data_IF_488957983502
#
_entry.id   IF_488957983502
#
_cell.length_a   1.000
_cell.length_b   1.000
_cell.length_c   1.000
_cell.angle_alpha   90.00
_cell.angle_beta   90.00
_cell.angle_gamma   90.00
#
_symmetry.space_group_name_H-M   'P 1'
#
loop_
_entity.id
_entity.type
_entity.pdbx_description
1 polymer ?
#
# COMPACT_ATOMS: atom_id res chain seq x y z
N UNK A 1 -23.82 -18.26 5.58
CA UNK A 1 -22.76 -17.41 5.10
C UNK A 1 -23.44 -17.36 3.65
N UNK A 2 -24.05 -15.79 3.68
CA UNK A 2 -24.26 -15.66 2.49
C UNK A 2 -23.76 -15.54 1.10
N UNK A 3 -24.59 -16.24 -0.01
CA UNK A 3 -24.33 -16.42 -1.21
C UNK A 3 -23.22 -14.95 -2.05
N UNK A 4 -23.27 -14.02 -1.40
CA UNK A 4 -22.78 -12.91 -1.59
C UNK A 4 -21.32 -12.61 -1.10
N UNK A 5 -21.19 -13.77 -0.04
CA UNK A 5 -19.71 -13.68 0.31
C UNK A 5 -18.75 -14.36 -0.65
N UNK A 6 -19.21 -15.78 -0.70
CA UNK A 6 -18.75 -16.94 -1.66
C UNK A 6 -17.76 -15.98 -3.27
N UNK A 7 -19.28 -15.45 -3.66
CA UNK A 7 -19.10 -14.55 -5.02
C UNK A 7 -18.11 -13.66 -4.96
N UNK A 8 -17.90 -13.04 -3.86
CA UNK A 8 -16.60 -11.89 -3.65
C UNK A 8 -15.32 -12.70 -3.24
N UNK A 9 -15.61 -13.54 -2.77
CA UNK A 9 -13.99 -14.44 -2.29
C UNK A 9 -13.58 -15.58 -3.95
N UNK A 10 -14.36 -15.68 -4.48
CA UNK A 10 -14.35 -15.81 -6.10
C UNK A 10 -13.60 -15.46 -6.80
N UNK A 11 -14.37 -14.23 -6.67
CA UNK A 11 -13.30 -13.15 -7.40
C UNK A 11 -12.66 -12.47 -6.99
N UNK A 12 -12.14 -12.57 -5.70
CA UNK A 12 -10.74 -11.88 -5.28
C UNK A 12 -9.29 -12.95 -5.62
N UNK A 13 -9.90 -14.25 -5.94
CA UNK A 13 -8.84 -15.00 -6.33
C UNK A 13 -8.36 -15.16 -7.22
N UNK A 14 -9.52 -14.98 -8.50
CA UNK A 14 -9.00 -14.89 -9.65
C UNK A 14 -8.54 -12.93 -10.28
N UNK A 15 -8.39 -11.97 -9.65
CA UNK A 15 -7.72 -11.05 -9.48
C UNK A 15 -6.07 -10.50 -9.13
N UNK A 16 -5.70 -11.25 -8.58
CA UNK A 16 -4.09 -11.52 -8.25
C UNK A 16 -3.32 -12.26 -9.34
N UNK A 17 -4.23 -13.42 -9.59
CA UNK A 17 -3.53 -13.87 -11.02
C UNK A 17 -3.84 -13.15 -12.35
N UNK A 18 -4.20 -11.87 -12.26
CA UNK A 18 -3.91 -11.08 -14.06
C UNK A 18 -3.15 -10.27 -13.47
N UNK A 19 -3.24 -9.57 -12.65
CA UNK A 19 -1.46 -8.63 -12.20
C UNK A 19 -0.05 -9.00 -12.46
N UNK A 20 0.04 -10.03 -13.05
CA UNK A 20 1.68 -10.11 -13.19
C UNK A 20 2.04 -10.58 -14.28
N UNK A 21 1.11 -10.22 -15.35
CA UNK A 21 1.29 -10.36 -17.07
C UNK A 21 1.55 -9.11 -17.57
N UNK A 22 1.27 -7.84 -16.89
CA UNK A 22 1.03 -6.25 -17.71
C UNK A 22 2.53 -5.82 -17.83
N UNK A 23 3.99 -6.39 -17.89
CA UNK A 23 5.21 -5.69 -17.53
C UNK A 23 5.74 -5.95 -19.08
N UNK A 24 5.39 -4.87 -20.06
CA UNK A 24 6.70 -4.92 -21.43
C UNK A 24 5.68 -3.75 -22.05
N UNK A 25 6.24 -2.45 -21.81
CA UNK A 25 6.36 -1.12 -22.71
C UNK A 25 7.35 -0.32 -21.92
N UNK A 26 8.08 1.12 -22.97
CA UNK A 26 8.45 1.69 -23.57
C UNK A 26 9.99 1.21 -24.03
N UNK A 27 10.53 1.57 -25.16
CA UNK A 27 10.85 3.19 -25.44
C UNK A 27 10.33 4.00 -26.59
N UNK A 28 9.41 4.73 -26.69
CA UNK A 28 9.11 5.65 -28.38
C UNK A 28 10.31 6.65 -28.46
N UNK A 29 11.41 6.72 -29.25
CA UNK A 29 12.00 7.51 -29.95
C UNK A 29 11.38 9.10 -30.73
N UNK A 30 12.34 9.65 -29.97
CA UNK A 30 11.54 11.07 -30.53
C UNK A 30 13.00 11.77 -31.45
N UNK A 31 12.50 12.38 -33.34
CA UNK A 31 13.25 12.44 -33.66
C UNK A 31 12.81 13.35 -34.27
N UNK A 32 13.02 14.89 -34.35
CA UNK A 32 12.17 15.94 -35.43
C UNK A 32 13.38 15.92 -36.86
N UNK A 33 12.05 16.50 -37.66
CA UNK A 33 12.90 17.15 -38.92
C UNK A 33 11.84 18.37 -39.38
N UNK A 34 12.58 19.02 -40.11
CA UNK A 34 12.14 20.35 -40.38
C UNK A 34 11.95 20.30 -42.34
N UNK A 35 10.99 21.15 -42.41
CA UNK A 35 10.86 21.93 -44.00
C UNK A 35 9.76 21.49 -44.71
N UNK A 36 9.22 22.48 -45.32
CA UNK A 36 8.40 22.32 -46.57
C UNK A 36 7.38 23.27 -46.95
N UNK A 37 7.94 24.45 -47.42
CA UNK A 37 7.10 25.68 -47.24
C UNK A 37 6.30 25.63 -49.11
N UNK A 38 5.57 25.50 -48.99
CA UNK A 38 4.72 26.40 -49.96
C UNK A 38 3.07 27.61 -49.82
N UNK A 39 3.16 28.73 -50.69
CA UNK A 39 2.42 29.72 -50.14
C UNK A 39 1.29 29.55 -51.65
N UNK A 40 0.66 30.45 -52.28
CA UNK A 40 -0.58 31.03 -51.14
C UNK A 40 -2.16 31.34 -51.88
N UNK A 41 -3.19 31.65 -51.47
CA UNK A 41 -4.21 32.21 -51.96
C UNK A 41 -5.17 32.09 -52.15
N UNK A 42 -6.40 32.24 -51.32
CA UNK A 42 -7.72 32.51 -51.69
C UNK A 42 -8.58 33.42 -50.83
N UNK A 43 -9.21 34.54 -51.00
CA UNK A 43 -9.66 35.39 -50.31
C UNK A 43 -11.07 34.74 -50.23
N UNK A 44 -11.77 35.21 -49.09
CA UNK A 44 -12.93 35.23 -48.91
C UNK A 44 -13.41 36.45 -47.16
N UNK A 45 -14.07 37.23 -47.26
CA UNK A 45 -14.60 37.82 -45.97
C UNK A 45 -16.04 38.10 -45.62
N UNK A 46 -16.13 37.57 -44.38
CA UNK A 46 -17.51 37.95 -43.45
C UNK A 46 -17.58 36.39 -42.70
N UNK A 47 -16.97 36.54 -41.47
CA UNK A 47 -17.40 36.06 -40.11
C UNK A 47 -17.11 36.25 -38.85
N UNK A 48 -17.74 37.62 -38.47
CA UNK A 48 -17.54 37.51 -36.72
C UNK A 48 -17.29 36.10 -36.22
N UNK A 49 -16.29 35.54 -35.61
CA UNK A 49 -16.14 34.27 -34.96
C UNK A 49 -15.87 34.99 -33.54
N UNK A 50 -16.55 34.71 -32.38
CA UNK A 50 -16.34 34.68 -30.66
C UNK A 50 -14.83 34.22 -30.66
N UNK A 51 -14.19 35.23 -29.99
CA UNK A 51 -12.96 34.59 -29.57
C UNK A 51 -13.23 34.10 -28.38
N UNK A 52 -13.21 32.66 -28.88
CA UNK A 52 -13.23 31.78 -27.42
C UNK A 52 -11.75 32.29 -26.72
N UNK A 53 -11.68 32.98 -25.61
CA UNK A 53 -10.74 33.40 -24.42
C UNK A 53 -10.54 31.82 -24.17
N UNK A 54 -9.60 31.43 -24.34
CA UNK A 54 -8.18 30.19 -23.61
C UNK A 54 -7.67 31.05 -22.61
N UNK A 55 -8.95 30.84 -21.25
CA UNK A 55 -8.25 30.68 -19.82
C UNK A 55 -6.90 29.82 -19.81
N UNK A 56 -5.92 30.57 -19.79
CA UNK A 56 -5.20 29.20 -19.22
C UNK A 56 -5.16 29.23 -17.68
N UNK A 57 -6.05 28.05 -17.54
CA UNK A 57 -6.18 27.21 -15.99
C UNK A 57 -4.24 26.48 -16.02
N UNK A 58 -3.44 27.94 -15.54
CA UNK A 58 -2.45 27.41 -14.71
C UNK A 58 -2.87 27.99 -13.22
N UNK A 59 -3.61 26.77 -13.31
CA UNK A 59 -3.65 26.24 -11.64
C UNK A 59 -2.32 26.50 -11.16
N UNK A 60 -1.87 28.35 -9.97
CA UNK A 60 -1.37 28.25 -9.57
C UNK A 60 -0.98 26.77 -8.61
N UNK A 61 0.27 25.84 -9.20
CA UNK A 61 1.23 25.49 -8.11
C UNK A 61 1.37 26.48 -6.45
N UNK A 62 0.61 26.82 -5.93
CA UNK A 62 0.63 27.61 -4.98
C UNK A 62 1.76 26.86 -3.54
N UNK A 63 2.19 27.78 -3.81
CA UNK A 63 3.65 27.17 -2.47
C UNK A 63 2.90 26.50 -1.37
N UNK A 64 3.02 25.24 -1.59
CA UNK A 64 3.17 24.18 -0.26
C UNK A 64 4.32 24.41 0.99
N UNK A 65 4.25 25.73 1.12
CA UNK A 65 4.81 25.88 2.25
C UNK A 65 4.35 25.27 3.54
N UNK A 66 5.31 25.03 4.48
CA UNK A 66 5.75 23.76 4.90
C UNK A 66 4.12 23.76 5.90
N UNK A 67 3.46 22.91 5.48
CA UNK A 67 2.26 22.15 6.31
C UNK A 67 2.69 21.62 7.38
N UNK A 68 3.32 21.93 8.37
CA UNK A 68 3.67 20.78 9.58
C UNK A 68 2.53 20.09 10.16
N UNK A 69 2.08 19.16 9.60
CA UNK A 69 1.22 18.35 9.56
C UNK A 69 1.05 18.11 10.79
N UNK A 70 0.07 18.67 11.86
CA UNK A 70 -0.08 18.74 13.25
C UNK A 70 -0.38 17.14 14.07
N UNK A 71 0.49 17.08 14.28
CA UNK A 71 0.21 15.36 15.31
C UNK A 71 -1.24 15.43 15.32
N UNK A 72 -2.27 15.01 15.79
CA UNK A 72 -3.14 15.04 16.06
C UNK A 72 -3.57 13.52 17.04
N UNK A 73 -4.19 13.35 17.80
CA UNK A 73 -4.31 12.14 18.75
C UNK A 73 -4.96 11.43 17.78
N UNK A 74 -5.69 12.22 16.79
CA UNK A 74 -6.87 10.69 16.40
C UNK A 74 -5.31 9.99 15.06
N UNK A 75 -4.04 11.06 14.24
CA UNK A 75 -3.56 10.09 13.76
C UNK A 75 -2.49 9.40 14.28
N UNK A 76 -1.80 9.85 15.65
CA UNK A 76 -1.21 9.21 16.46
C UNK A 76 -1.81 7.57 17.24
N UNK A 77 -3.28 7.72 17.43
CA UNK A 77 -3.66 6.71 17.75
C UNK A 77 -3.89 5.55 16.28
N UNK A 78 -4.08 6.39 14.88
CA UNK A 78 -4.65 5.46 13.97
C UNK A 78 -2.90 4.51 13.68
N UNK A 79 -2.10 5.42 13.59
CA UNK A 79 -0.55 4.74 13.18
C UNK A 79 -0.19 3.55 14.89
N UNK A 80 -0.29 3.81 16.01
CA UNK A 80 -0.07 3.16 16.93
C UNK A 80 -0.90 1.59 16.95
N UNK A 81 -2.18 2.19 16.68
CA UNK A 81 -3.02 0.67 16.65
C UNK A 81 -2.38 -0.01 15.54
N UNK A 82 -2.17 0.15 14.56
CA UNK A 82 -2.11 -0.63 13.19
C UNK A 82 -0.77 -0.93 14.03
N UNK A 83 0.68 -0.49 14.28
CA UNK A 83 1.61 -0.66 14.71
C UNK A 83 1.87 -1.60 15.96
N UNK A 84 0.14 -1.79 16.90
CA UNK A 84 -0.26 -2.49 17.93
C UNK A 84 -0.22 -4.00 17.56
N UNK A 85 -1.36 -4.00 16.71
CA UNK A 85 -1.83 -5.04 15.48
C UNK A 85 -0.27 -6.10 15.14
N UNK A 86 0.21 -5.18 14.24
CA UNK A 86 1.28 -5.63 13.63
C UNK A 86 2.54 -6.89 14.69
N UNK A 87 2.81 -5.77 15.77
CA UNK A 87 3.69 -6.20 16.82
C UNK A 87 3.60 -7.53 17.31
N UNK A 88 2.12 -7.55 18.43
CA UNK A 88 0.77 -8.67 18.72
C UNK A 88 1.09 -10.05 17.40
N UNK A 89 0.91 -9.52 16.25
CA UNK A 89 1.54 -10.65 15.46
C UNK A 89 2.59 -11.56 15.25
N UNK A 90 3.85 -10.57 15.56
CA UNK A 90 5.12 -10.59 15.79
C UNK A 90 5.56 -11.43 16.81
N UNK A 91 4.92 -11.10 17.95
CA UNK A 91 4.87 -11.76 19.04
C UNK A 91 4.64 -13.05 19.22
N UNK A 92 3.06 -13.32 18.73
CA UNK A 92 2.58 -14.54 18.95
C UNK A 92 3.72 -15.54 17.71
N UNK A 93 4.07 -15.53 16.57
CA UNK A 93 4.52 -16.36 15.85
C UNK A 93 5.72 -16.47 16.12
N UNK A 94 6.78 -15.45 16.46
CA UNK A 94 8.15 -15.37 16.78
C UNK A 94 8.07 -16.99 17.51
N UNK A 95 7.84 -17.18 18.51
CA UNK A 95 8.71 -18.41 19.37
C UNK A 95 8.53 -19.63 17.98
N UNK A 96 7.38 -19.84 17.22
CA UNK A 96 7.32 -20.70 16.47
C UNK A 96 8.79 -20.67 15.42
N UNK A 97 8.51 -19.52 14.99
CA UNK A 97 9.83 -19.23 14.04
C UNK A 97 11.19 -19.47 14.77
N UNK A 98 11.35 -19.28 15.95
CA UNK A 98 12.41 -18.82 16.40
C UNK A 98 13.05 -21.02 16.93
N UNK A 99 11.89 -22.12 17.12
CA UNK A 99 12.01 -23.04 17.39
C UNK A 99 13.14 -23.99 16.42
N UNK A 100 13.69 -23.75 14.94
CA UNK A 100 14.54 -23.93 14.68
C UNK A 100 16.55 -23.74 15.62
N UNK A 101 16.40 -22.67 15.82
CA UNK A 101 17.58 -21.78 16.78
C UNK A 101 17.66 -22.24 18.11
N UNK A 102 16.57 -22.88 18.66
CA UNK A 102 16.44 -23.17 20.23
C UNK A 102 16.73 -24.11 20.30
N UNK A 103 16.09 -25.30 19.87
CA UNK A 103 15.86 -26.84 20.56
C UNK A 103 16.18 -27.89 19.64
N UNK A 104 15.31 -28.20 18.15
CA UNK A 104 15.07 -28.98 17.64
C UNK A 104 16.02 -29.13 16.57
N UNK A 105 17.05 -27.91 16.10
CA UNK A 105 17.84 -27.70 14.87
C UNK A 105 17.47 -28.23 13.47
N UNK A 106 17.99 -27.09 12.66
CA UNK A 106 16.86 -27.90 11.12
C UNK A 106 18.43 -28.66 10.29
N UNK A 107 18.07 -29.72 9.51
CA UNK A 107 19.03 -29.95 9.25
C UNK A 107 19.57 -29.19 7.57
N UNK A 108 21.21 -29.19 7.67
CA UNK A 108 22.14 -28.07 6.68
C UNK A 108 21.29 -27.64 5.67
N UNK A 109 20.96 -28.47 4.39
CA UNK A 109 19.94 -27.89 3.69
C UNK A 109 18.57 -27.32 4.03
N UNK A 110 17.91 -27.29 4.77
CA UNK A 110 16.86 -26.61 5.08
C UNK A 110 17.50 -25.40 5.73
N UNK A 111 18.60 -24.97 6.33
CA UNK A 111 18.75 -23.39 6.41
C UNK A 111 19.04 -22.65 5.83
N UNK A 112 19.39 -23.19 4.40
CA UNK A 112 19.37 -22.46 2.87
C UNK A 112 17.66 -21.66 2.47
N UNK A 113 16.70 -22.99 2.52
CA UNK A 113 15.64 -22.55 2.44
C UNK A 113 15.04 -22.02 2.81
N UNK A 114 15.34 -22.07 4.36
CA UNK A 114 15.03 -21.02 5.70
C UNK A 114 15.54 -19.51 5.15
N UNK A 115 16.92 -19.46 5.20
CA UNK A 115 17.19 -17.90 4.70
C UNK A 115 16.71 -17.41 3.32
N UNK A 116 16.50 -17.79 3.06
CA UNK A 116 16.49 -17.73 0.97
C UNK A 116 14.89 -17.44 1.43
N UNK A 117 14.16 -18.39 1.96
CA UNK A 117 12.45 -17.60 1.92
C UNK A 117 12.68 -16.76 2.92
N UNK A 118 13.10 -16.29 4.06
CA UNK A 118 12.99 -14.89 4.67
C UNK A 118 13.51 -14.01 4.04
N UNK A 119 14.59 -14.37 3.42
CA UNK A 119 15.03 -13.22 2.06
C UNK A 119 14.16 -12.60 1.45
N UNK A 120 13.35 -13.62 0.94
CA UNK A 120 12.58 -13.40 0.03
C UNK A 120 11.15 -13.08 0.42
N UNK A 121 10.60 -12.94 1.43
CA UNK A 121 9.80 -13.13 1.97
C UNK A 121 9.95 -10.81 2.87
N UNK A 122 11.23 -11.15 2.92
CA UNK A 122 11.80 -9.56 3.18
C UNK A 122 11.35 -8.69 2.11
N UNK A 123 11.56 -9.16 1.05
CA UNK A 123 11.63 -8.29 -0.28
C UNK A 123 10.32 -8.16 -1.06
N UNK A 124 9.31 -9.55 -0.65
CA UNK A 124 8.41 -9.10 -1.32
C UNK A 124 7.19 -8.30 -0.81
N UNK A 125 7.38 -9.38 0.91
CA UNK A 125 6.04 -8.89 2.03
C UNK A 125 6.70 -7.58 2.47
N UNK A 126 7.89 -7.27 3.27
CA UNK A 126 8.28 -6.44 3.63
C UNK A 126 8.80 -5.09 3.00
N UNK A 127 9.28 -4.82 1.90
CA UNK A 127 9.88 -4.06 0.91
C UNK A 127 8.52 -3.97 0.05
N UNK A 128 7.84 -4.69 -0.80
CA UNK A 128 7.23 -4.46 -1.95
C UNK A 128 5.94 -4.35 -1.24
N UNK A 129 5.29 -4.91 -0.53
CA UNK A 129 3.94 -4.76 0.11
C UNK A 129 3.91 -3.64 1.13
N UNK A 130 4.78 -3.72 1.91
CA UNK A 130 4.43 -3.01 3.58
C UNK A 130 5.27 -1.91 2.75
N UNK A 131 6.23 -1.33 2.60
CA UNK A 131 7.09 -0.29 2.55
C UNK A 131 6.65 0.66 1.44
N UNK A 132 6.81 0.27 0.05
CA UNK A 132 6.08 0.36 -1.23
C UNK A 132 4.66 0.85 -1.04
N UNK A 133 4.09 0.01 -0.38
CA UNK A 133 2.68 0.35 -0.61
C UNK A 133 1.57 0.44 0.43
N UNK A 134 1.89 -0.27 1.81
CA UNK A 134 1.32 0.24 2.92
C UNK A 134 1.16 1.16 3.38
N UNK A 135 2.56 0.96 4.16
CA UNK A 135 2.78 1.95 5.14
C UNK A 135 2.44 3.19 4.85
N UNK A 136 2.98 3.91 3.60
CA UNK A 136 2.55 5.38 3.02
C UNK A 136 1.10 5.45 3.13
N UNK A 137 0.19 4.53 2.51
CA UNK A 137 -0.83 4.33 3.07
C UNK A 137 -1.42 4.87 4.13
N UNK A 138 -1.21 4.02 5.34
CA UNK A 138 -1.67 4.12 6.56
C UNK A 138 -1.39 5.34 7.40
N UNK A 139 -0.06 5.49 6.78
CA UNK A 139 0.38 7.17 7.66
C UNK A 139 -0.54 8.60 6.85
N UNK A 140 -0.22 8.33 5.19
CA UNK A 140 -1.43 9.30 4.29
C UNK A 140 -2.66 9.37 5.59
N UNK A 141 -3.79 7.99 5.42
CA UNK A 141 -5.17 8.01 5.82
C UNK A 141 -4.92 8.22 7.43
N UNK A 142 -3.99 8.08 8.40
CA UNK A 142 -4.21 8.77 9.42
C UNK A 142 -4.24 10.56 10.03
N UNK A 143 -3.05 10.66 8.65
CA UNK A 143 -2.81 12.08 9.00
C UNK A 143 -4.00 13.09 8.49
N UNK A 144 -4.93 12.62 8.03
CA UNK A 144 -6.51 12.95 7.75
C UNK A 144 -7.20 13.32 8.92
N UNK A 145 -7.20 13.08 10.06
CA UNK A 145 -7.60 12.65 11.23
C UNK A 145 -7.39 13.64 12.60
N UNK A 146 -8.12 14.55 11.81
CA UNK A 146 -9.13 16.09 12.12
C UNK A 146 -9.18 16.08 13.64
N UNK A 147 -8.95 16.63 14.48
CA UNK A 147 -10.01 16.96 16.09
C UNK A 147 -11.27 16.88 15.72
N UNK A 148 -11.41 17.72 13.99
CA UNK A 148 -13.49 17.83 14.05
C UNK A 148 -13.96 16.14 13.82
N UNK A 149 -12.73 15.45 13.21
CA UNK A 149 -13.16 14.37 12.12
C UNK A 149 -14.32 13.34 13.39
N UNK A 150 -15.30 12.38 12.81
CA UNK A 150 -16.42 11.78 13.65
C UNK A 150 -16.00 11.03 14.42
N UNK A 151 -16.56 11.12 15.80
CA UNK A 151 -15.95 10.61 16.77
C UNK A 151 -15.83 8.54 16.15
N UNK A 152 -16.53 8.39 15.49
CA UNK A 152 -17.05 6.71 14.91
C UNK A 152 -14.80 6.95 14.34
N UNK A 153 -14.77 7.31 13.46
CA UNK A 153 -13.56 7.31 13.03
C UNK A 153 -11.92 7.69 13.75
N UNK A 154 -12.28 8.54 15.00
CA UNK A 154 -11.52 8.20 15.96
C UNK A 154 -11.24 7.26 16.98
N UNK A 155 -12.21 6.74 17.30
CA UNK A 155 -12.20 5.42 18.06
C UNK A 155 -11.97 4.21 17.57
N UNK A 156 -12.25 4.13 15.72
CA UNK A 156 -11.60 2.72 15.20
C UNK A 156 -10.60 3.46 14.28
N UNK A 157 -9.65 4.47 14.33
CA UNK A 157 -8.58 4.95 13.99
C UNK A 157 -7.63 4.02 13.47
N UNK A 158 -7.31 3.29 13.90
CA UNK A 158 -6.22 2.21 13.18
C UNK A 158 -7.06 1.23 11.94
N UNK A 159 -8.11 1.09 11.84
CA UNK A 159 -9.20 0.58 10.97
C UNK A 159 -9.79 1.34 9.97
N UNK A 160 -9.72 2.95 10.10
CA UNK A 160 -9.84 3.68 9.40
C UNK A 160 -8.63 3.87 8.65
N UNK A 161 -7.54 3.93 8.70
CA UNK A 161 -6.23 4.32 8.65
C UNK A 161 -5.68 2.54 7.68
N UNK A 162 -6.12 1.61 7.57
CA UNK A 162 -6.04 0.27 6.82
C UNK A 162 -6.97 0.43 5.73
N UNK A 163 -7.98 1.46 5.58
CA UNK A 163 -9.04 1.50 4.41
C UNK A 163 -10.17 0.27 4.94
N UNK A 164 -10.41 -0.05 5.81
CA UNK A 164 -11.70 -0.77 6.41
C UNK A 164 -12.75 -0.12 5.92
N UNK A 165 -12.98 1.03 6.28
CA UNK A 165 -14.25 1.79 6.16
C UNK A 165 -14.18 3.35 5.81
N UNK A 166 -14.79 4.01 5.38
CA UNK A 166 -14.66 5.60 4.76
C UNK A 166 -13.23 5.44 3.51
N UNK A 167 -13.57 4.35 2.70
CA UNK A 167 -12.86 4.45 1.76
C UNK A 167 -13.21 4.17 0.48
N UNK A 168 -12.72 4.78 -0.61
CA UNK A 168 -13.58 4.26 -2.13
C UNK A 168 -13.85 2.98 -2.33
N UNK A 169 -15.04 2.49 -3.09
CA UNK A 169 -15.76 1.08 -2.73
C UNK A 169 -14.36 0.10 -3.76
N UNK A 170 -13.21 0.41 -4.18
CA UNK A 170 -12.52 -0.28 -5.23
C UNK A 170 -11.55 -0.84 -4.01
N UNK A 171 -11.15 0.23 -3.25
CA UNK A 171 -10.35 0.17 -1.67
C UNK A 171 -11.02 -0.54 -0.57
N UNK A 172 -12.21 -0.48 -0.29
CA UNK A 172 -12.65 -1.06 0.54
C UNK A 172 -12.52 -2.58 0.36
N UNK A 173 -13.08 -2.53 -0.82
CA UNK A 173 -13.00 -4.42 -0.90
C UNK A 173 -12.01 -5.08 -0.77
N UNK A 174 -10.64 -4.50 -1.42
CA UNK A 174 -9.44 -5.24 -1.50
C UNK A 174 -8.59 -5.09 0.14
N UNK A 175 -8.99 -4.19 1.23
CA UNK A 175 -8.84 -3.69 2.45
C UNK A 175 -9.44 -5.02 3.58
N UNK A 176 -10.92 -5.53 2.84
CA UNK A 176 -11.12 -6.48 3.37
C UNK A 176 -10.90 -7.99 2.76
N UNK A 177 -10.73 -7.78 1.58
CA UNK A 177 -9.68 -9.13 1.14
C UNK A 177 -8.14 -9.55 1.74
N UNK A 178 -7.62 -8.47 1.94
CA UNK A 178 -6.76 -8.62 2.42
C UNK A 178 -6.79 -9.00 4.34
N UNK A 179 -7.88 -8.79 4.91
CA UNK A 179 -7.80 -9.11 6.35
C UNK A 179 -8.25 -10.57 5.58
N UNK A 180 -8.90 -10.74 5.11
CA UNK A 180 -9.80 -12.41 5.15
C UNK A 180 -8.67 -13.27 4.65
N UNK A 181 -7.93 -12.94 3.79
CA UNK A 181 -6.52 -13.96 3.50
C UNK A 181 -5.61 -13.86 4.00
N UNK A 182 -5.00 -12.88 5.04
CA UNK A 182 -4.09 -13.31 6.20
C UNK A 182 -4.83 -14.29 7.14
N UNK A 183 -6.30 -14.10 7.29
CA UNK A 183 -6.47 -14.58 8.74
C UNK A 183 -7.23 -16.74 7.79
N UNK A 184 -6.41 -16.44 6.20
CA UNK A 184 -6.98 -17.81 5.67
C UNK A 184 -5.46 -18.31 5.81
N UNK A 185 -4.85 -17.57 5.23
CA UNK A 185 -2.97 -18.02 4.89
C UNK A 185 -2.35 -18.64 6.43
N UNK A 186 -2.93 -17.44 7.43
CA UNK A 186 -2.58 -17.89 9.14
C UNK A 186 -3.11 -19.41 9.34
N UNK A 187 -4.18 -19.67 9.11
CA UNK A 187 -5.02 -20.74 9.34
C UNK A 187 -4.23 -22.03 8.46
N UNK A 188 -4.09 -21.56 7.14
CA UNK A 188 -3.77 -22.99 6.63
C UNK A 188 -2.20 -23.31 6.62
N UNK A 189 -0.97 -21.93 6.87
CA UNK A 189 0.28 -22.50 7.63
C UNK A 189 0.06 -23.07 8.89
N UNK A 190 -0.81 -23.00 9.96
CA UNK A 190 -0.94 -23.61 11.19
C UNK A 190 -1.49 -24.80 10.92
N UNK A 191 -1.55 -25.63 9.97
CA UNK A 191 -2.00 -26.97 9.65
C UNK A 191 -0.46 -27.63 8.68
N UNK A 192 0.61 -26.98 8.52
CA UNK A 192 1.90 -27.11 8.44
C UNK A 192 2.28 -28.36 9.38
N UNK A 193 3.34 -29.20 9.50
CA UNK A 193 4.25 -30.08 10.43
C UNK A 193 5.79 -29.34 10.06
N UNK A 194 6.35 -29.50 11.43
CA UNK A 194 7.60 -29.05 11.85
C UNK A 194 8.35 -29.64 10.50
N UNK A 195 9.39 -29.43 10.01
CA UNK A 195 9.96 -27.87 9.90
C UNK A 195 9.42 -26.93 8.76
N UNK A 196 8.46 -27.23 8.15
CA UNK A 196 8.17 -26.13 7.04
C UNK A 196 7.26 -24.80 7.73
N UNK A 197 6.50 -25.30 9.14
CA UNK A 197 5.49 -24.31 9.47
C UNK A 197 6.57 -23.03 10.14
N UNK A 198 8.26 -23.32 10.82
CA UNK A 198 8.87 -22.50 11.52
C UNK A 198 9.53 -21.70 10.02
N UNK A 199 9.95 -22.42 8.99
CA UNK A 199 10.44 -21.65 7.76
C UNK A 199 9.67 -20.76 7.49
N UNK A 200 8.00 -20.64 7.17
CA UNK A 200 7.31 -19.93 6.68
C UNK A 200 6.92 -18.58 7.87
N UNK A 201 6.58 -19.41 9.11
CA UNK A 201 6.61 -18.16 10.04
C UNK A 201 7.91 -17.54 10.36
N UNK A 202 8.79 -17.68 10.10
CA UNK A 202 10.16 -17.33 9.94
C UNK A 202 10.50 -16.08 9.04
N UNK A 203 9.83 -16.41 8.01
CA UNK A 203 9.93 -15.53 6.58
C UNK A 203 8.75 -14.69 7.15
N UNK A 204 7.61 -14.61 7.73
CA UNK A 204 6.26 -13.92 7.81
C UNK A 204 7.21 -12.92 9.24
N UNK A 205 8.25 -13.16 9.95
CA UNK A 205 8.42 -12.48 11.30
C UNK A 205 9.25 -11.32 10.15
N UNK A 206 10.43 -11.95 9.57
CA UNK A 206 10.86 -10.86 8.96
C UNK A 206 10.12 -9.61 8.51
N UNK A 207 9.19 -10.36 7.38
CA UNK A 207 8.27 -9.34 6.58
C UNK A 207 8.01 -8.62 7.40
N UNK A 208 6.92 -8.87 8.56
CA UNK A 208 5.92 -7.77 9.35
C UNK A 208 7.35 -6.91 10.20
N UNK A 209 8.62 -7.56 10.54
CA UNK A 209 9.50 -6.42 11.36
C UNK A 209 9.88 -5.27 10.21
N UNK A 210 9.99 -5.06 9.03
CA UNK A 210 10.76 -4.89 8.13
C UNK A 210 9.18 -3.84 7.94
N UNK A 211 8.02 -4.74 7.88
CA UNK A 211 6.94 -3.73 8.02
C UNK A 211 6.57 -2.94 8.46
N UNK A 212 6.75 -3.23 9.45
CA UNK A 212 6.85 -2.30 10.87
C UNK A 212 7.50 -1.31 11.25
N UNK A 213 8.74 -1.57 10.69
CA UNK A 213 10.09 -0.16 10.79
C UNK A 213 9.61 0.69 9.84
N UNK A 214 8.70 0.25 8.94
CA UNK A 214 8.31 1.31 7.25
C UNK A 214 7.31 2.00 7.76
N UNK A 215 6.45 1.69 8.55
CA UNK A 215 5.13 2.42 9.19
C UNK A 215 5.91 3.47 9.91
N UNK A 216 6.81 2.93 10.48
CA UNK A 216 7.40 4.28 12.09
C UNK A 216 8.12 5.14 11.09
N UNK A 217 9.38 4.23 9.98
CA UNK A 217 10.15 5.26 9.34
C UNK A 217 8.87 6.64 8.31
N UNK A 218 7.80 6.50 7.90
CA UNK A 218 7.14 7.42 7.04
C UNK A 218 6.24 7.58 7.85
N UNK A 219 5.84 7.79 9.38
CA UNK A 219 5.29 8.66 10.41
C UNK A 219 6.18 9.32 10.60
N UNK A 220 7.30 9.41 10.38
CA UNK A 220 8.83 10.11 11.73
C UNK A 220 8.66 10.84 10.28
N UNK A 221 9.20 10.36 8.62
CA UNK A 221 8.92 11.27 7.84
C UNK A 221 7.61 12.19 6.98
N UNK A 222 6.35 11.86 7.79
CA UNK A 222 5.49 13.46 7.51
C UNK A 222 5.65 14.38 8.41
N UNK A 223 5.66 13.64 9.90
CA UNK A 223 6.14 14.56 10.81
C UNK A 223 7.16 15.82 10.74
N UNK A 224 7.99 14.70 9.54
CA UNK A 224 9.11 15.85 9.28
C UNK A 224 8.95 16.96 7.66
N UNK A 225 7.60 17.14 7.70
CA UNK A 225 6.75 17.45 6.75
C UNK A 225 7.23 17.01 5.05
N UNK A 226 8.07 15.99 5.10
CA UNK A 226 7.84 15.38 4.01
C UNK A 226 6.67 14.50 3.51
N UNK A 227 5.82 14.73 2.65
CA UNK A 227 4.54 14.09 2.44
C UNK A 227 4.84 12.57 2.07
N UNK A 228 3.88 11.70 2.45
CA UNK A 228 3.74 9.90 2.04
C UNK A 228 3.55 10.22 0.66
N UNK A 229 3.95 9.31 -0.34
CA UNK A 229 3.62 9.33 -1.70
C UNK A 229 2.22 8.58 -2.07
N UNK A 230 1.64 8.19 -1.00
CA UNK A 230 0.73 7.76 -1.00
C UNK A 230 -0.96 8.64 -0.83
N UNK A 231 -1.32 8.47 -2.39
CA UNK A 231 -2.83 9.12 -1.96
C UNK A 231 -4.26 8.39 -0.84
N UNK A 232 -4.41 9.07 0.22
CA UNK A 232 -5.50 8.80 1.40
C UNK A 232 -6.62 7.66 0.64
N UNK A 233 -7.30 7.92 -0.77
CA UNK A 233 -8.11 7.14 -1.45
C UNK A 233 -9.62 7.19 -0.43
N UNK A 234 -9.76 9.05 -0.21
CA UNK A 234 -11.16 9.24 0.60
C UNK A 234 -12.20 9.33 -0.61
N UNK A 235 -13.49 9.12 -0.29
CA UNK A 235 -14.37 9.13 -1.04
C UNK A 235 -15.32 10.27 -1.32
#
# INVERSE_FOLDING_TARGET
MSRVALRSLLLCVGVFGRAASGLLVPPHRVSGLSRGCHRPANARPGALQPRHVVIPHTVSAEVRGGVTQSLTLGSLWGVAGVMIMLLNAIKRVLPVALEPFASTGLPPPLWGIYGAFALGMAYTEGYKAFHKKFSPLVVARSMTLANSSPIAHSIFAPLYAMGLFHATPKRQRTSWGFLVGIFALVKLVKQLSYPWRSIVDGGVVVGLTIGSASIAYHYVRELRGIPSPANPDLP
#
